data_IF_331544719482
#
_entry.id   IF_331544719482
#
_cell.length_a   1.000
_cell.length_b   1.000
_cell.length_c   1.000
_cell.angle_alpha   90.00
_cell.angle_beta   90.00
_cell.angle_gamma   90.00
#
_symmetry.space_group_name_H-M   'P 1'
#
loop_
_entity.id
_entity.type
_entity.pdbx_description
1 polymer ?
#
# COMPACT_ATOMS: atom_id res chain seq x y z
N UNK A 1 25.51 7.21 -6.55
CA UNK A 1 26.74 7.12 -5.27
C UNK A 1 27.10 8.19 -5.27
N UNK A 2 27.39 9.23 -6.40
CA UNK A 2 28.03 10.34 -6.62
C UNK A 2 27.60 11.40 -5.63
N UNK A 3 26.05 11.31 -5.26
CA UNK A 3 25.80 12.39 -3.93
C UNK A 3 26.29 12.17 -2.77
N UNK A 4 26.44 10.74 -2.60
CA UNK A 4 26.66 10.11 -1.30
C UNK A 4 28.05 10.83 -0.99
N UNK A 5 29.12 10.52 -1.89
CA UNK A 5 30.11 11.09 -1.75
C UNK A 5 30.67 12.20 -1.65
N UNK A 6 30.00 13.82 -2.23
CA UNK A 6 29.78 14.87 -2.10
C UNK A 6 28.87 15.29 -0.61
N UNK A 7 28.51 14.45 0.15
CA UNK A 7 28.19 14.74 1.63
C UNK A 7 29.37 14.61 2.58
N UNK A 8 30.32 13.18 2.14
CA UNK A 8 31.34 12.84 2.94
C UNK A 8 32.60 13.41 3.14
N UNK A 9 32.96 14.13 1.83
CA UNK A 9 34.00 15.01 1.55
C UNK A 9 33.74 16.48 2.48
N UNK A 10 32.16 16.97 2.56
CA UNK A 10 31.71 18.23 3.50
C UNK A 10 31.87 18.10 4.85
N UNK A 11 32.31 16.18 5.25
CA UNK A 11 31.87 16.50 6.77
C UNK A 11 33.30 16.28 7.34
N UNK A 12 34.70 15.82 6.83
CA UNK A 12 36.62 15.88 7.00
C UNK A 12 37.32 16.76 6.81
N UNK A 13 36.58 18.15 6.40
CA UNK A 13 37.67 19.41 6.35
C UNK A 13 36.82 20.66 7.47
N UNK A 14 37.81 20.11 8.60
CA UNK A 14 37.85 21.48 9.47
C UNK A 14 38.19 21.12 10.81
N UNK A 15 40.02 21.05 10.89
CA UNK A 15 40.81 20.90 11.92
C UNK A 15 41.11 22.08 11.98
N UNK A 16 41.40 22.91 13.30
CA UNK A 16 42.05 24.17 13.76
C UNK A 16 41.64 25.60 13.35
N UNK A 17 40.92 26.36 14.07
CA UNK A 17 41.82 27.40 15.07
C UNK A 17 40.70 28.44 15.88
N UNK A 18 40.89 28.41 17.60
CA UNK A 18 40.15 29.42 17.99
C UNK A 18 38.94 29.84 18.53
N UNK A 19 38.75 30.05 19.67
CA UNK A 19 37.89 30.09 20.33
C UNK A 19 37.27 31.25 19.97
N UNK A 20 35.85 31.51 19.96
CA UNK A 20 35.09 32.51 19.95
C UNK A 20 33.77 32.17 21.15
N UNK A 21 33.62 32.28 22.56
CA UNK A 21 32.27 31.61 22.47
C UNK A 21 31.17 32.39 22.23
N UNK A 22 30.49 32.02 21.38
CA UNK A 22 28.81 32.52 21.03
C UNK A 22 28.14 31.28 21.07
N UNK A 23 26.93 31.43 21.91
CA UNK A 23 25.77 30.49 22.15
C UNK A 23 25.23 30.01 21.16
N UNK A 24 25.73 28.69 21.18
CA UNK A 24 25.43 27.36 20.06
C UNK A 24 24.27 26.53 20.23
N UNK A 25 23.20 27.59 20.51
CA UNK A 25 22.11 26.53 20.82
C UNK A 25 20.99 27.32 19.24
N UNK A 26 21.68 28.16 18.98
CA UNK A 26 20.36 28.57 17.47
C UNK A 26 21.60 28.19 16.08
N UNK A 27 21.46 27.15 15.59
CA UNK A 27 21.09 26.61 14.52
C UNK A 27 20.77 25.05 14.31
N UNK A 28 20.41 24.64 15.76
CA UNK A 28 20.10 22.74 15.17
C UNK A 28 18.99 22.83 14.56
N UNK A 29 18.55 23.49 13.61
CA UNK A 29 17.24 22.83 13.08
C UNK A 29 17.21 21.42 13.51
N UNK A 30 16.10 20.55 14.04
CA UNK A 30 16.01 19.64 14.24
C UNK A 30 14.67 19.48 12.99
N UNK A 31 15.20 18.98 11.97
CA UNK A 31 13.94 18.53 11.14
C UNK A 31 12.44 17.66 11.59
N UNK A 32 12.86 17.85 12.92
CA UNK A 32 12.05 16.72 13.87
C UNK A 32 10.82 17.77 14.49
N UNK A 33 11.29 19.14 14.42
CA UNK A 33 10.31 20.34 14.79
C UNK A 33 9.35 20.81 14.29
N UNK A 34 9.00 20.28 12.68
CA UNK A 34 7.80 20.51 11.56
C UNK A 34 6.88 19.19 11.63
N UNK A 35 7.53 18.30 11.96
CA UNK A 35 7.09 16.63 12.21
C UNK A 35 5.70 16.81 13.28
N UNK A 36 4.70 16.74 12.87
CA UNK A 36 3.81 16.20 13.59
C UNK A 36 3.90 15.17 14.09
N UNK A 37 3.28 14.42 15.80
CA UNK A 37 3.72 13.29 15.74
C UNK A 37 2.10 12.54 16.21
N UNK A 38 0.71 13.16 15.74
CA UNK A 38 -0.45 13.17 16.24
C UNK A 38 -1.12 11.63 16.02
N UNK A 39 -0.92 11.00 16.95
CA UNK A 39 -1.99 9.48 16.61
C UNK A 39 -3.24 9.39 16.25
N UNK A 40 -4.09 10.69 16.33
CA UNK A 40 -4.87 10.91 15.16
C UNK A 40 -5.21 10.90 13.64
N UNK A 41 -3.80 10.87 13.17
CA UNK A 41 -3.37 11.18 11.39
C UNK A 41 -2.84 9.47 10.65
N UNK A 42 -3.39 9.37 9.85
CA UNK A 42 -2.96 8.25 9.01
C UNK A 42 -1.77 9.17 8.08
N UNK A 43 -0.56 8.78 8.49
CA UNK A 43 0.50 9.48 7.26
C UNK A 43 0.32 8.66 5.91
N UNK A 44 -0.35 9.51 4.82
CA UNK A 44 0.00 8.64 3.26
C UNK A 44 0.42 8.43 2.33
N UNK A 45 1.71 7.74 1.93
CA UNK A 45 2.30 8.83 0.74
C UNK A 45 1.61 7.33 -0.44
N UNK A 46 1.72 8.04 -1.61
CA UNK A 46 0.74 7.21 -2.55
C UNK A 46 1.73 7.39 -3.79
N UNK A 47 2.53 6.72 -4.64
CA UNK A 47 3.15 6.89 -5.56
C UNK A 47 2.12 7.33 -6.90
N UNK A 48 2.91 7.89 -8.38
CA UNK A 48 2.75 8.43 -9.31
C UNK A 48 1.62 7.86 -9.65
N UNK A 49 1.46 6.53 -9.88
CA UNK A 49 1.00 5.90 -10.58
C UNK A 49 -0.94 5.80 -9.82
N UNK A 50 -1.05 6.41 -8.68
CA UNK A 50 -2.33 6.56 -7.63
C UNK A 50 -2.72 8.30 -7.94
N UNK A 51 -1.59 8.58 -8.56
CA UNK A 51 -1.84 10.30 -8.67
C UNK A 51 -2.38 10.66 -9.89
N UNK A 52 -1.93 9.83 -11.32
CA UNK A 52 -2.25 9.73 -12.72
C UNK A 52 -3.98 9.63 -12.56
N UNK A 53 -4.31 8.80 -11.94
CA UNK A 53 -5.56 8.34 -11.73
C UNK A 53 -6.39 8.90 -10.59
N UNK A 54 -6.68 9.71 -10.61
CA UNK A 54 -8.22 10.75 -9.72
C UNK A 54 -9.09 9.67 -8.81
N UNK A 55 -9.68 8.56 -9.72
CA UNK A 55 -10.74 7.80 -9.15
C UNK A 55 -9.97 6.57 -8.25
N UNK A 56 -8.58 6.53 -8.49
CA UNK A 56 -8.23 5.41 -7.16
C UNK A 56 -7.53 5.91 -6.10
N UNK A 57 -7.52 7.10 -6.06
CA UNK A 57 -6.38 7.81 -5.28
C UNK A 57 -7.59 8.22 -4.13
N UNK A 58 -8.83 9.07 -4.83
CA UNK A 58 -10.18 8.93 -4.22
C UNK A 58 -10.29 7.56 -3.23
N UNK A 59 -10.73 7.18 -3.99
CA UNK A 59 -11.32 5.37 -3.52
C UNK A 59 -10.46 5.33 -2.36
N UNK A 60 -8.82 5.29 -2.35
CA UNK A 60 -8.01 5.21 -0.96
C UNK A 60 -8.26 5.30 0.07
N UNK A 61 -8.58 6.96 -0.10
CA UNK A 61 -8.70 8.16 1.12
C UNK A 61 -10.19 7.75 1.96
N UNK A 62 -11.14 7.45 0.43
CA UNK A 62 -12.37 6.89 1.35
C UNK A 62 -12.59 5.76 2.21
N UNK A 63 -11.63 4.70 1.39
CA UNK A 63 -11.49 3.49 2.13
C UNK A 63 -11.02 3.79 3.69
N UNK A 64 -9.41 4.59 3.46
CA UNK A 64 -8.86 4.32 5.14
C UNK A 64 -9.59 5.30 6.22
N UNK A 65 -10.74 6.54 4.95
CA UNK A 65 -11.64 6.70 5.85
C UNK A 65 -12.97 6.45 6.94
N UNK A 66 -13.12 5.40 5.98
CA UNK A 66 -14.15 4.04 6.69
C UNK A 66 -13.57 3.37 7.28
N UNK A 67 -11.89 2.92 7.48
CA UNK A 67 -11.70 2.25 7.81
C UNK A 67 -11.20 2.71 9.12
N UNK A 68 -10.64 3.94 9.87
CA UNK A 68 -9.25 4.57 10.36
C UNK A 68 -10.43 5.03 11.62
N UNK A 69 -11.72 4.86 11.24
CA UNK A 69 -12.73 5.49 12.65
C UNK A 69 -12.45 6.82 13.88
N UNK A 70 -12.17 7.95 12.85
CA UNK A 70 -12.06 8.98 13.47
C UNK A 70 -10.58 9.27 13.01
N UNK A 71 -9.28 8.88 12.57
CA UNK A 71 -8.27 9.41 11.83
C UNK A 71 -8.25 9.69 10.72
N UNK A 72 -8.02 11.32 10.85
CA UNK A 72 -7.56 11.95 9.49
C UNK A 72 -6.42 11.31 8.84
N UNK A 73 -7.02 11.12 7.10
CA UNK A 73 -5.58 10.55 6.44
C UNK A 73 -5.01 11.61 6.04
N UNK A 74 -3.91 11.92 6.04
CA UNK A 74 -3.08 13.30 5.88
C UNK A 74 -2.31 12.45 4.74
N UNK A 75 -2.11 13.19 3.46
CA UNK A 75 -1.28 12.59 2.00
C UNK A 75 -0.52 13.62 2.20
N UNK A 76 0.78 12.72 2.21
CA UNK A 76 1.90 12.98 2.27
C UNK A 76 3.13 13.17 0.62
N UNK A 77 3.74 14.10 0.25
CA UNK A 77 4.69 14.40 -0.46
C UNK A 77 5.89 13.26 -0.45
N UNK A 78 6.26 12.98 -1.65
CA UNK A 78 7.72 12.48 -1.67
C UNK A 78 8.27 12.29 -0.86
N UNK A 79 8.59 13.49 -0.53
CA UNK A 79 9.82 14.58 0.41
C UNK A 79 9.66 14.37 1.95
N UNK A 80 8.22 14.89 1.95
CA UNK A 80 7.45 14.52 3.42
C UNK A 80 7.52 13.33 3.91
N UNK A 81 7.26 12.85 2.89
CA UNK A 81 7.30 10.84 3.64
C UNK A 81 8.82 10.46 3.51
N UNK A 82 9.80 10.88 2.96
CA UNK A 82 10.94 10.22 3.20
C UNK A 82 11.76 10.91 4.42
N UNK A 83 11.67 12.66 4.58
CA UNK A 83 11.96 13.21 5.73
C UNK A 83 11.50 11.98 6.90
N UNK A 84 10.33 12.03 6.78
CA UNK A 84 8.92 11.43 8.14
C UNK A 84 10.08 9.27 8.20
N UNK A 85 10.13 8.88 7.07
CA UNK A 85 10.68 7.54 6.97
C UNK A 85 12.12 7.15 8.03
N UNK A 86 12.79 8.84 7.32
CA UNK A 86 14.11 8.62 7.91
C UNK A 86 14.38 8.92 9.17
N UNK A 87 13.41 9.72 9.95
CA UNK A 87 13.12 10.02 11.49
C UNK A 87 13.02 8.65 12.26
N UNK A 88 12.97 9.09 13.22
CA UNK A 88 13.16 7.94 14.31
C UNK A 88 11.59 7.36 14.53
N UNK A 89 11.61 5.76 14.80
CA UNK A 89 11.07 4.73 14.32
C UNK A 89 9.11 5.09 15.14
N UNK A 90 9.52 6.48 15.89
CA UNK A 90 7.73 7.21 16.68
C UNK A 90 7.18 7.77 15.03
N UNK A 91 7.83 8.24 14.40
CA UNK A 91 7.43 8.78 13.21
C UNK A 91 6.92 7.96 12.07
N UNK A 92 7.28 6.62 12.11
CA UNK A 92 6.77 5.61 11.24
C UNK A 92 5.88 4.77 11.97
N UNK A 93 5.27 5.02 12.90
CA UNK A 93 3.93 4.14 13.56
C UNK A 93 2.95 4.67 13.03
N UNK A 94 2.15 5.38 11.94
CA UNK A 94 1.23 5.58 10.97
C UNK A 94 1.68 5.86 9.97
N UNK A 95 3.12 5.85 9.65
CA UNK A 95 3.49 6.25 7.98
C UNK A 95 3.18 4.90 7.29
N UNK A 96 2.88 4.96 6.52
CA UNK A 96 1.81 3.99 5.53
C UNK A 96 2.44 4.76 3.73
N UNK A 97 2.85 3.98 3.03
CA UNK A 97 3.15 3.88 1.92
C UNK A 97 2.01 3.18 1.55
N UNK A 98 1.94 2.97 -0.27
CA UNK A 98 0.92 1.71 -0.87
C UNK A 98 0.98 0.56 -0.65
N UNK A 99 2.04 0.01 -0.34
CA UNK A 99 2.01 -1.35 0.14
C UNK A 99 1.64 -1.93 1.43
N UNK A 100 2.46 -0.66 2.34
CA UNK A 100 2.01 -1.31 3.80
C UNK A 100 0.35 -1.04 3.40
N UNK A 101 -0.26 0.08 3.41
CA UNK A 101 -1.74 0.88 2.97
C UNK A 101 -2.48 -0.31 2.65
N UNK A 102 -2.01 -1.13 1.53
CA UNK A 102 -3.04 -2.19 1.35
C UNK A 102 -3.04 -3.87 2.17
N UNK A 103 -1.87 -3.91 2.86
CA UNK A 103 -1.69 -4.77 3.62
C UNK A 103 -2.09 -5.07 4.84
N UNK A 104 -1.70 -3.88 5.24
CA UNK A 104 -2.22 -3.38 7.15
C UNK A 104 -3.21 -2.80 7.53
N UNK A 105 -4.02 -2.13 6.25
CA UNK A 105 -5.40 -1.28 6.86
C UNK A 105 -6.48 -1.90 5.58
N UNK A 106 -6.09 -1.94 4.26
CA UNK A 106 -7.33 -1.79 3.13
C UNK A 106 -7.69 -3.08 3.02
N UNK A 107 -6.92 -4.13 2.68
CA UNK A 107 -6.93 -5.75 2.36
C UNK A 107 -7.89 -6.45 3.21
N UNK A 108 -7.12 -6.11 5.00
CA UNK A 108 -7.56 -7.04 6.00
C UNK A 108 -9.13 -6.27 6.40
N UNK A 109 -9.20 -5.16 5.59
CA UNK A 109 -10.93 -4.63 6.11
C UNK A 109 -11.53 -4.37 4.90
N UNK A 110 -11.30 -5.44 3.45
CA UNK A 110 -12.38 -5.02 2.99
C UNK A 110 -14.04 -5.54 2.91
N UNK A 111 -13.94 -6.16 4.14
CA UNK A 111 -15.50 -6.61 4.24
C UNK A 111 -16.35 -5.37 4.55
N UNK A 112 -16.28 -4.21 5.26
CA UNK A 112 -16.37 -2.97 5.92
C UNK A 112 -16.71 -2.31 4.73
N UNK A 113 -16.00 -2.23 3.68
CA UNK A 113 -16.07 -1.19 2.60
C UNK A 113 -16.90 -1.58 1.29
N UNK A 114 -18.05 -0.96 0.87
CA UNK A 114 -18.87 -0.92 -0.26
C UNK A 114 -18.01 -1.43 -1.04
N UNK A 115 -19.10 -2.33 -1.99
CA UNK A 115 -18.95 -3.65 -3.11
C UNK A 115 -17.66 -2.67 -4.48
N UNK A 116 -18.50 -1.39 -4.38
CA UNK A 116 -17.91 -0.67 -5.49
C UNK A 116 -16.37 -0.50 -5.04
N UNK A 117 -16.26 0.14 -3.75
CA UNK A 117 -14.88 0.55 -3.45
C UNK A 117 -13.77 -0.42 -3.47
N UNK A 118 -14.47 -1.47 -2.90
CA UNK A 118 -13.46 -3.13 -2.60
C UNK A 118 -12.87 -3.40 -3.69
N UNK A 119 -13.97 -3.20 -4.40
CA UNK A 119 -13.30 -3.80 -5.97
C UNK A 119 -12.55 -3.14 -6.82
N UNK A 120 -12.90 -1.46 -6.63
CA UNK A 120 -11.34 -0.56 -7.11
C UNK A 120 -10.55 -0.98 -6.79
N UNK A 121 -10.46 -1.31 -5.23
CA UNK A 121 -9.25 -1.23 -4.61
C UNK A 121 -8.02 -2.58 -5.24
N UNK A 122 -8.54 -3.42 -5.57
CA UNK A 122 -8.22 -5.05 -5.87
C UNK A 122 -8.28 -4.87 -7.21
N UNK A 123 -8.97 -4.49 -8.10
CA UNK A 123 -8.68 -4.26 -9.45
C UNK A 123 -7.89 -3.99 -9.60
N UNK A 124 -7.50 -2.21 -9.19
CA UNK A 124 -6.94 -1.54 -9.43
C UNK A 124 -5.39 -2.50 -8.56
N UNK A 125 -5.06 -3.19 -7.66
CA UNK A 125 -3.70 -3.97 -7.28
C UNK A 125 -3.87 -4.71 -8.15
N UNK A 126 -4.47 -5.66 -8.75
CA UNK A 126 -3.84 -6.82 -9.63
C UNK A 126 -3.61 -6.32 -11.03
N UNK A 127 -4.21 -4.75 -11.27
CA UNK A 127 -3.58 -4.56 -12.79
C UNK A 127 -1.86 -3.44 -12.83
N UNK A 128 -1.94 -3.40 -11.58
CA UNK A 128 -0.58 -2.90 -11.41
C UNK A 128 0.08 -3.77 -10.49
N UNK A 129 0.16 -5.02 -10.11
CA UNK A 129 0.64 -5.96 -8.91
C UNK A 129 2.02 -5.46 -9.53
N UNK A 130 3.10 -4.94 -8.92
CA UNK A 130 4.59 -6.13 -9.19
C UNK A 130 4.80 -6.94 -7.93
N UNK A 131 6.15 -7.82 -7.81
CA UNK A 131 6.27 -8.66 -6.70
C UNK A 131 5.75 -8.30 -5.51
N UNK A 132 5.90 -7.07 -4.83
CA UNK A 132 5.87 -7.00 -4.01
C UNK A 132 4.16 -7.04 -3.43
N UNK A 133 3.60 -6.47 -4.14
CA UNK A 133 1.81 -6.46 -4.24
C UNK A 133 1.51 -7.73 -4.42
N UNK A 134 2.28 -8.53 -5.73
CA UNK A 134 1.84 -9.86 -5.38
C UNK A 134 1.80 -10.91 -4.22
N UNK A 135 2.47 -10.33 -3.25
CA UNK A 135 3.56 -11.27 -1.81
C UNK A 135 1.97 -10.25 -1.45
N UNK A 136 1.62 -9.58 -1.22
CA UNK A 136 0.96 -9.10 -0.35
C UNK A 136 -0.67 -9.34 -0.87
N UNK A 137 -1.27 -9.57 -2.28
CA UNK A 137 -1.90 -10.14 -2.53
C UNK A 137 -2.53 -11.69 -2.28
N UNK A 138 -1.54 -12.37 -2.18
CA UNK A 138 -1.26 -14.04 -2.07
C UNK A 138 -2.12 -13.93 -0.67
N UNK A 139 -1.88 -13.37 0.51
CA UNK A 139 -1.80 -13.45 1.73
C UNK A 139 -3.21 -12.88 2.42
N UNK A 140 -4.06 -12.45 1.57
CA UNK A 140 -5.54 -12.11 1.87
C UNK A 140 -6.52 -12.48 1.28
N UNK A 141 -7.68 -12.84 2.08
CA UNK A 141 -8.79 -12.83 1.40
C UNK A 141 -9.23 -11.74 0.68
N UNK A 142 -9.19 -11.77 -0.93
CA UNK A 142 -9.22 -10.31 -1.57
C UNK A 142 -9.94 -10.92 -2.63
N UNK A 143 -10.31 -11.81 -3.39
CA UNK A 143 -10.80 -11.93 -4.53
C UNK A 143 -12.49 -12.25 -4.05
N UNK A 144 -13.44 -11.97 -4.59
CA UNK A 144 -14.81 -12.53 -4.58
C UNK A 144 -15.01 -13.93 -5.04
N UNK A 145 -16.08 -14.72 -5.00
CA UNK A 145 -15.63 -15.97 -5.06
C UNK A 145 -17.53 -16.42 -5.47
N UNK A 146 -17.61 -17.06 -6.20
CA UNK A 146 -18.54 -18.02 -6.79
C UNK A 146 -19.83 -18.06 -5.49
N UNK A 147 -21.19 -18.04 -5.58
CA UNK A 147 -21.90 -17.83 -6.74
C UNK A 147 -21.89 -16.57 -6.82
N UNK A 148 -22.25 -15.55 -5.81
CA UNK A 148 -22.33 -14.22 -5.99
C UNK A 148 -21.18 -13.22 -5.22
N UNK A 149 -20.22 -13.57 -5.16
CA UNK A 149 -19.00 -12.50 -4.78
C UNK A 149 -19.42 -11.73 -3.59
N UNK A 150 -19.73 -12.37 -2.58
CA UNK A 150 -20.30 -12.19 -0.95
C UNK A 150 -19.43 -12.06 -0.27
N UNK A 151 -18.43 -13.79 -0.30
CA UNK A 151 -17.44 -14.34 -0.09
C UNK A 151 -15.99 -13.66 -0.56
N UNK A 152 -15.19 -13.62 0.25
CA UNK A 152 -13.67 -12.87 -0.61
C UNK A 152 -12.67 -14.57 0.13
N UNK A 153 -11.76 -14.82 -0.40
CA UNK A 153 -11.16 -15.59 -0.62
C UNK A 153 -9.52 -15.54 -0.84
N UNK A 154 -8.82 -16.05 0.21
CA UNK A 154 -7.17 -16.16 -0.79
C UNK A 154 -7.41 -16.47 -2.74
N UNK A 155 -6.17 -15.89 -3.40
CA UNK A 155 -5.63 -16.23 -4.66
C UNK A 155 -5.71 -18.06 -4.59
N UNK A 156 -4.83 -18.55 -3.69
CA UNK A 156 -4.45 -19.75 -3.11
C UNK A 156 -5.92 -20.85 -3.24
N UNK A 157 -6.48 -20.24 -2.65
CA UNK A 157 -7.82 -21.19 -2.66
C UNK A 157 -8.87 -21.10 -3.80
N UNK A 158 -8.35 -20.40 -5.19
CA UNK A 158 -9.47 -20.19 -6.35
C UNK A 158 -8.71 -21.07 -7.47
N UNK A 159 -9.70 -21.80 -8.05
CA UNK A 159 -9.31 -22.40 -9.15
C UNK A 159 -9.86 -21.70 -10.63
N UNK A 160 -8.63 -21.77 -10.95
CA UNK A 160 -9.08 -21.08 -12.64
C UNK A 160 -10.45 -21.46 -13.36
N UNK A 161 -11.18 -20.73 -14.23
CA UNK A 161 -12.59 -21.06 -14.34
C UNK A 161 -12.55 -21.85 -15.33
N UNK A 162 -11.75 -21.76 -16.02
CA UNK A 162 -11.37 -22.58 -17.93
C UNK A 162 -10.51 -23.28 -17.31
N UNK A 163 -10.29 -24.11 -16.48
CA UNK A 163 -8.97 -25.54 -16.24
C UNK A 163 -10.13 -26.64 -16.26
N UNK A 164 -9.20 -27.71 -16.46
CA UNK A 164 -9.35 -29.00 -16.92
C UNK A 164 -10.31 -29.78 -16.15
N UNK A 165 -9.89 -29.18 -14.83
CA UNK A 165 -10.54 -29.70 -13.40
C UNK A 165 -11.99 -28.75 -12.83
N UNK A 166 -11.96 -27.53 -13.29
CA UNK A 166 -13.52 -26.58 -13.15
C UNK A 166 -14.52 -27.45 -13.49
N UNK A 167 -14.82 -28.52 -14.35
CA UNK A 167 -16.17 -29.16 -14.52
C UNK A 167 -16.22 -30.36 -13.48
N UNK A 168 -15.47 -30.69 -12.25
CA UNK A 168 -15.37 -31.33 -11.16
C UNK A 168 -16.22 -30.82 -9.92
N UNK A 169 -16.21 -29.13 -10.50
CA UNK A 169 -17.23 -28.15 -9.77
C UNK A 169 -17.92 -26.92 -9.73
N UNK A 170 -18.75 -26.75 -8.75
CA UNK A 170 -20.11 -26.02 -9.16
C UNK A 170 -19.47 -24.74 -8.48
N UNK A 171 -20.47 -23.35 -9.05
CA UNK A 171 -20.65 -22.48 -8.30
C UNK A 171 -20.90 -22.22 -7.03
N UNK A 172 -21.44 -23.23 -6.24
CA UNK A 172 -21.92 -23.35 -4.75
C UNK A 172 -20.50 -24.01 -4.19
N UNK A 173 -19.39 -24.25 -4.53
CA UNK A 173 -18.24 -24.80 -3.78
C UNK A 173 -17.08 -23.73 -3.95
N UNK A 174 -17.84 -22.13 -4.10
CA UNK A 174 -17.02 -21.03 -3.86
C UNK A 174 -15.67 -21.37 -3.94
N UNK A 175 -15.38 -22.23 -4.97
CA UNK A 175 -13.75 -22.26 -5.66
C UNK A 175 -13.32 -21.20 -6.69
N UNK A 176 -14.13 -20.30 -7.65
CA UNK A 176 -14.06 -19.80 -8.70
C UNK A 176 -14.26 -18.76 -8.32
N UNK A 177 -13.27 -17.64 -9.24
CA UNK A 177 -13.40 -15.80 -8.97
C UNK A 177 -14.79 -15.24 -9.22
N UNK A 178 -15.43 -14.65 -8.85
CA UNK A 178 -17.06 -14.34 -8.68
C UNK A 178 -16.49 -12.79 -10.04
N UNK A 179 -17.43 -12.55 -11.55
CA UNK A 179 -17.45 -11.18 -11.71
C UNK A 179 -17.96 -11.37 -12.69
N UNK A 180 -17.25 -10.16 -13.88
CA UNK A 180 -17.32 -10.36 -15.47
C UNK A 180 -15.83 -10.44 -16.27
N UNK A 181 -16.21 -9.90 -17.94
CA UNK A 181 -15.36 -9.87 -18.15
C UNK A 181 -14.48 -8.41 -18.54
N UNK A 182 -15.19 -7.48 -17.53
CA UNK A 182 -14.34 -5.96 -17.15
C UNK A 182 -14.08 -5.90 -15.56
N UNK A 183 -13.73 -7.44 -14.72
CA UNK A 183 -13.69 -7.18 -13.52
C UNK A 183 -12.73 -8.76 -13.17
N UNK A 184 -13.47 -9.65 -11.99
CA UNK A 184 -12.14 -10.58 -12.18
C UNK A 184 -12.12 -11.18 -12.98
N UNK A 185 -12.54 -11.94 -13.96
CA UNK A 185 -12.37 -12.94 -15.06
C UNK A 185 -12.00 -12.23 -16.30
N UNK A 186 -11.20 -11.14 -16.08
CA UNK A 186 -10.55 -10.78 -17.34
C UNK A 186 -9.52 -11.38 -17.73
N UNK A 187 -9.11 -11.81 -18.84
CA UNK A 187 -7.96 -13.09 -18.86
C UNK A 187 -6.82 -12.46 -18.53
N UNK A 188 -6.32 -11.09 -18.57
CA UNK A 188 -4.88 -10.50 -17.77
C UNK A 188 -5.01 -10.45 -16.41
N UNK A 189 -6.10 -10.67 -15.27
CA UNK A 189 -6.12 -10.89 -14.19
C UNK A 189 -6.02 -12.23 -13.80
N UNK A 190 -6.82 -12.55 -14.71
CA UNK A 190 -6.79 -14.00 -14.43
C UNK A 190 -5.45 -14.84 -14.78
N UNK A 191 -4.80 -14.45 -15.48
CA UNK A 191 -3.34 -14.86 -15.72
C UNK A 191 -2.48 -14.14 -14.18
N UNK A 192 -2.36 -12.84 -13.60
CA UNK A 192 -2.13 -12.71 -12.32
C UNK A 192 -2.98 -13.40 -11.18
N UNK A 193 -4.01 -13.67 -11.26
CA UNK A 193 -4.10 -14.51 -10.11
C UNK A 193 -3.69 -16.08 -10.53
N UNK A 194 -3.63 -16.56 -11.54
CA UNK A 194 -2.76 -17.73 -11.24
C UNK A 194 -0.79 -17.73 -10.68
N UNK A 195 -0.22 -16.58 -10.97
CA UNK A 195 1.15 -16.04 -9.95
C UNK A 195 0.55 -15.80 -8.96
N UNK A 196 -0.46 -15.98 -8.20
CA UNK A 196 -0.88 -15.61 -6.65
C UNK A 196 -1.46 -16.99 -6.18
N UNK A 197 -1.87 -18.44 -7.34
CA UNK A 197 -1.89 -19.87 -6.27
C UNK A 197 -0.58 -20.14 -6.76
N UNK A 198 -0.24 -20.82 -5.35
CA UNK A 198 1.32 -21.18 -5.30
C UNK A 198 1.24 -22.42 -6.12
N UNK A 199 2.56 -22.27 -6.61
CA UNK A 199 3.56 -23.05 -7.45
C UNK A 199 3.75 -24.77 -6.13
N UNK A 200 3.19 -25.76 -6.03
CA UNK A 200 3.79 -26.71 -5.15
C UNK A 200 4.88 -27.07 -5.80
#
# INVERSE_FOLDING_TARGET
>A
LQLVNDLESKFNSKGNHKTKNINDDQTRITFSSTLDLSDDKVYLYLTDIFNQQTNIKETVIQALTTISKEKKTQLLTEEDYFIRKMSGSEYQKNLYDHYRAYNDLLLPNLNVLPKNVKDTLVLFALDHADNTMLNILKQHCCIPCTPNGRTLNKPSKLIHPYCRLASLYSDIDSLFPYGGQDSYLREDRLNVLKLLVSTL
#
